data_IF_019746625267
#
_entry.id   IF_019746625267
#
_cell.length_a   1.000
_cell.length_b   1.000
_cell.length_c   1.000
_cell.angle_alpha   90.00
_cell.angle_beta   90.00
_cell.angle_gamma   90.00
#
_symmetry.space_group_name_H-M   'P 1'
#
loop_
_entity.id
_entity.type
_entity.pdbx_description
1 polymer ?
#
# COMPACT_ATOMS: atom_id res chain seq x y z
N UNK A 1 11.08 41.26 12.76
CA UNK A 1 10.28 40.59 11.44
C UNK A 1 10.70 39.22 10.60
N UNK A 2 11.56 38.94 10.73
CA UNK A 2 12.47 37.54 10.35
C UNK A 2 12.05 36.13 11.13
N UNK A 3 12.29 36.64 12.73
CA UNK A 3 12.04 35.32 13.34
C UNK A 3 10.02 34.66 13.72
N UNK A 4 9.70 36.26 13.28
CA UNK A 4 7.83 35.36 13.31
C UNK A 4 7.64 35.32 12.05
N UNK A 5 8.14 35.46 11.04
CA UNK A 5 7.87 34.52 10.09
C UNK A 5 8.58 33.31 9.88
N UNK A 6 9.37 32.98 10.55
CA UNK A 6 10.31 31.54 10.62
C UNK A 6 9.21 30.79 11.83
N UNK A 7 8.74 31.71 12.58
CA UNK A 7 7.72 30.99 13.60
C UNK A 7 6.27 30.19 12.73
N UNK A 8 6.06 31.11 12.29
CA UNK A 8 4.30 31.24 11.17
C UNK A 8 4.85 29.84 10.40
N UNK A 9 6.11 29.92 10.00
CA UNK A 9 6.19 28.79 9.08
C UNK A 9 6.28 27.79 9.89
N UNK A 10 6.84 27.56 10.25
CA UNK A 10 7.30 26.62 11.46
C UNK A 10 5.95 25.83 12.23
N UNK A 11 4.96 26.75 12.42
CA UNK A 11 3.76 26.35 13.16
C UNK A 11 2.69 25.71 11.94
N UNK A 12 2.36 26.54 10.80
CA UNK A 12 2.36 25.85 9.48
C UNK A 12 2.73 24.46 8.97
N UNK A 13 4.00 24.56 9.25
CA UNK A 13 4.08 23.24 8.70
C UNK A 13 3.81 21.60 9.75
N UNK A 14 4.10 22.42 10.94
CA UNK A 14 3.52 21.21 11.99
C UNK A 14 1.92 20.84 11.82
N UNK A 15 0.98 21.46 11.32
CA UNK A 15 -0.35 21.87 11.44
C UNK A 15 0.03 20.97 9.95
N UNK A 16 0.56 20.80 8.83
CA UNK A 16 0.27 20.48 7.73
C UNK A 16 0.63 18.96 7.88
N UNK A 17 2.18 18.81 8.50
CA UNK A 17 2.30 17.15 8.95
C UNK A 17 1.62 16.50 9.68
N UNK A 18 1.02 17.13 10.94
CA UNK A 18 -0.36 16.73 11.66
C UNK A 18 -1.70 15.91 11.33
N UNK A 19 -2.33 16.84 10.28
CA UNK A 19 -2.96 16.76 9.39
C UNK A 19 -3.22 15.54 8.42
N UNK A 20 -1.21 15.30 7.54
CA UNK A 20 -1.34 14.32 7.40
C UNK A 20 -0.91 12.96 8.14
N UNK A 21 -0.31 13.18 8.93
CA UNK A 21 -0.42 12.04 10.15
C UNK A 21 -1.78 11.49 10.34
N UNK A 22 -2.44 12.12 10.71
CA UNK A 22 -3.98 11.82 11.16
C UNK A 22 -5.12 11.21 9.42
N UNK A 23 -4.40 11.87 8.24
CA UNK A 23 -5.02 11.20 6.81
C UNK A 23 -4.48 9.76 6.98
N UNK A 24 -3.04 9.39 7.13
CA UNK A 24 -2.13 7.98 6.97
C UNK A 24 -2.99 7.09 8.60
N UNK A 25 -3.11 7.82 9.58
CA UNK A 25 -3.99 6.66 10.57
C UNK A 25 -5.55 6.16 10.35
N UNK A 26 -6.16 7.12 9.45
CA UNK A 26 -7.34 7.19 9.12
C UNK A 26 -7.77 6.35 8.09
N UNK A 27 -6.45 6.45 7.18
CA UNK A 27 -6.48 5.14 5.61
C UNK A 27 -6.13 3.56 6.32
N UNK A 28 -5.07 3.71 7.33
CA UNK A 28 -4.40 2.53 7.77
C UNK A 28 -6.08 1.79 8.22
N UNK A 29 -6.63 2.42 9.67
CA UNK A 29 -7.74 2.09 9.84
C UNK A 29 -8.73 1.21 9.21
N UNK A 30 -9.00 1.91 7.76
CA UNK A 30 -10.37 1.65 6.57
C UNK A 30 -9.22 0.43 6.02
N UNK A 31 -8.31 0.10 5.59
CA UNK A 31 -7.76 -0.91 5.59
C UNK A 31 -7.56 -1.75 5.81
N UNK A 32 -7.11 -1.37 7.47
CA UNK A 32 -7.58 -2.97 8.66
C UNK A 32 -9.00 -3.62 8.28
N UNK A 33 -9.83 -2.55 8.66
CA UNK A 33 -11.50 -2.73 7.87
C UNK A 33 -11.89 -3.69 7.18
N UNK A 34 -11.36 -3.48 5.64
CA UNK A 34 -10.80 -4.08 4.82
C UNK A 34 -10.57 -5.13 4.56
N UNK A 35 -9.51 -5.68 4.64
CA UNK A 35 -9.00 -6.76 5.13
C UNK A 35 -9.81 -7.65 6.15
N UNK A 36 -9.95 -7.52 7.49
CA UNK A 36 -10.45 -8.38 8.65
C UNK A 36 -12.21 -8.67 7.44
N UNK A 37 -12.61 -7.72 7.03
CA UNK A 37 -13.82 -7.99 6.62
C UNK A 37 -13.52 -8.96 5.48
N UNK A 38 -12.82 -9.17 4.52
CA UNK A 38 -12.50 -10.13 3.59
C UNK A 38 -12.13 -11.43 4.75
N UNK A 39 -11.14 -11.47 5.71
CA UNK A 39 -11.20 -12.57 6.36
C UNK A 39 -12.62 -13.31 7.07
N UNK A 40 -13.54 -12.44 7.39
CA UNK A 40 -14.78 -12.77 7.67
C UNK A 40 -15.60 -13.63 6.82
N UNK A 41 -15.55 -12.89 5.57
CA UNK A 41 -16.41 -13.49 4.48
C UNK A 41 -15.74 -14.85 3.99
N UNK A 42 -14.56 -15.17 4.43
CA UNK A 42 -14.59 -16.17 4.01
C UNK A 42 -14.72 -17.88 5.43
N UNK A 43 -15.53 -16.98 6.12
CA UNK A 43 -16.25 -18.20 6.88
C UNK A 43 -15.20 -18.45 8.22
N UNK A 44 -13.94 -17.62 8.56
CA UNK A 44 -13.52 -17.78 9.67
C UNK A 44 -14.06 -16.91 10.60
N UNK A 45 -14.17 -17.07 12.14
CA UNK A 45 -14.26 -16.19 13.16
C UNK A 45 -12.96 -16.21 13.82
N UNK A 46 -11.95 -16.12 13.61
CA UNK A 46 -10.39 -16.05 13.47
C UNK A 46 -9.69 -14.81 12.95
N UNK A 47 -8.59 -14.18 13.09
CA UNK A 47 -7.80 -13.18 12.26
C UNK A 47 -7.27 -14.00 11.01
N UNK A 48 -7.67 -15.21 11.27
CA UNK A 48 -6.76 -15.93 9.75
C UNK A 48 -8.32 -16.05 8.78
N UNK A 49 -7.49 -16.25 7.57
CA UNK A 49 -8.28 -16.67 6.13
C UNK A 49 -8.28 -18.66 6.17
N UNK A 50 -9.49 -18.43 5.89
CA UNK A 50 -10.09 -19.69 5.51
C UNK A 50 -10.02 -20.33 4.10
N UNK A 51 -8.91 -20.92 3.88
CA UNK A 51 -8.55 -21.42 2.72
C UNK A 51 -9.39 -22.62 1.87
N UNK A 52 -9.65 -22.21 0.68
CA UNK A 52 -9.87 -23.53 -0.01
C UNK A 52 -8.20 -24.31 -0.61
N UNK A 53 -8.43 -25.48 -1.07
CA UNK A 53 -7.21 -26.31 -1.47
C UNK A 53 -6.62 -25.23 -2.24
N UNK A 54 -7.60 -24.90 -3.37
CA UNK A 54 -6.41 -23.88 -4.75
C UNK A 54 -6.34 -22.51 -4.27
N UNK A 55 -6.74 -21.91 -3.01
CA UNK A 55 -6.42 -21.13 -2.23
C UNK A 55 -4.93 -21.50 -1.60
N UNK A 56 -4.95 -22.31 -0.79
CA UNK A 56 -3.48 -22.96 -0.29
C UNK A 56 -2.61 -22.99 -0.90
N UNK A 57 -2.88 -24.12 -2.56
CA UNK A 57 -1.75 -23.34 -3.38
C UNK A 57 -1.23 -22.27 -3.69
N UNK A 58 -2.17 -21.46 -3.80
CA UNK A 58 -1.84 -19.92 -4.37
C UNK A 58 -0.79 -19.58 -3.24
N UNK A 59 -1.40 -19.57 -1.96
CA UNK A 59 -0.93 -18.99 -0.71
C UNK A 59 0.83 -19.48 -0.75
N UNK A 60 1.01 -20.81 -0.67
CA UNK A 60 2.12 -21.46 -0.43
C UNK A 60 3.48 -20.91 -1.62
N UNK A 61 2.34 -20.68 -2.75
CA UNK A 61 3.48 -20.49 -3.66
C UNK A 61 3.66 -18.96 -3.85
N UNK A 62 2.96 -18.10 -3.12
CA UNK A 62 3.21 -16.84 -2.78
C UNK A 62 4.29 -16.75 -1.76
N UNK A 63 4.29 -17.65 -0.54
CA UNK A 63 5.48 -17.36 0.13
C UNK A 63 6.70 -17.79 -0.17
N UNK A 64 6.79 -18.83 -1.18
CA UNK A 64 8.06 -19.72 -1.66
C UNK A 64 8.62 -18.45 -2.61
N UNK A 65 7.95 -17.38 -3.59
CA UNK A 65 8.67 -16.00 -3.94
C UNK A 65 9.15 -15.51 -3.24
N UNK A 66 8.85 -15.13 -2.17
CA UNK A 66 9.43 -14.06 -0.57
C UNK A 66 10.84 -14.30 -1.50
N UNK A 67 11.20 -12.46 -1.50
CA UNK A 67 12.41 -11.86 -2.20
C UNK A 67 12.41 -11.98 -3.85
N UNK A 68 11.53 -12.40 -4.48
CA UNK A 68 11.59 -12.70 -5.97
C UNK A 68 10.43 -12.06 -6.30
N UNK A 69 9.39 -11.65 -5.84
CA UNK A 69 8.34 -11.10 -6.35
C UNK A 69 8.58 -9.86 -7.46
N UNK A 70 7.89 -9.61 -8.68
CA UNK A 70 8.23 -8.61 -9.47
C UNK A 70 8.03 -7.59 -9.15
N UNK A 71 8.41 -6.45 -9.02
CA UNK A 71 8.16 -5.02 -8.35
C UNK A 71 6.51 -4.24 -9.27
N UNK A 72 6.18 -3.90 -8.52
CA UNK A 72 4.86 -3.36 -8.86
C UNK A 72 4.50 -2.34 -9.97
N UNK A 73 5.74 -1.81 -9.97
CA UNK A 73 6.13 -0.70 -11.02
C UNK A 73 6.67 -1.23 -12.20
N UNK A 74 7.55 -0.75 -13.12
CA UNK A 74 8.88 -1.05 -14.19
C UNK A 74 9.79 -0.45 -13.60
N UNK A 75 10.14 1.18 -13.47
CA UNK A 75 10.45 1.97 -13.00
C UNK A 75 10.18 2.30 -11.77
N UNK A 76 11.69 2.64 -10.57
CA UNK A 76 11.20 3.42 -9.75
C UNK A 76 12.36 2.87 -8.65
N UNK A 77 12.07 3.85 -7.56
CA UNK A 77 13.18 3.55 -6.14
C UNK A 77 12.26 3.31 -4.98
N UNK A 78 12.78 2.65 -3.79
CA UNK A 78 11.77 2.75 -2.97
C UNK A 78 12.31 4.35 -1.93
N UNK A 79 11.37 5.63 -1.75
CA UNK A 79 11.22 6.74 -1.30
C UNK A 79 11.28 6.75 0.00
N UNK A 80 10.20 5.74 0.59
CA UNK A 80 9.31 5.53 2.02
C UNK A 80 9.96 4.34 2.84
N UNK A 81 10.40 3.93 3.57
CA UNK A 81 10.80 2.52 3.83
C UNK A 81 9.39 2.34 4.54
N UNK A 82 9.78 0.73 5.41
CA UNK A 82 8.74 -0.01 6.26
C UNK A 82 9.03 -0.02 7.90
N UNK A 83 8.28 0.13 8.53
CA UNK A 83 8.46 0.67 10.06
C UNK A 83 8.72 1.62 9.95
N UNK A 84 9.11 1.96 11.23
CA UNK A 84 8.97 3.71 12.39
C UNK A 84 10.89 4.08 11.42
N UNK A 85 10.98 5.68 11.04
CA UNK A 85 11.86 5.82 10.80
C UNK A 85 11.52 7.59 11.03
N UNK A 86 12.67 8.32 11.10
CA UNK A 86 13.01 9.78 11.36
C UNK A 86 12.38 10.39 10.23
N UNK A 87 11.59 11.66 9.89
CA UNK A 87 11.25 12.23 8.85
C UNK A 87 12.38 12.81 8.09
N UNK A 88 12.51 12.73 6.88
CA UNK A 88 13.75 13.26 6.61
C UNK A 88 14.00 14.40 6.31
N UNK A 89 12.94 15.67 6.60
CA UNK A 89 13.46 17.28 6.90
C UNK A 89 13.09 17.24 8.24
N UNK A 90 12.55 16.63 9.04
CA UNK A 90 12.30 17.14 10.55
C UNK A 90 12.53 15.40 11.05
N UNK A 91 14.41 15.79 11.32
CA UNK A 91 14.64 14.59 12.26
C UNK A 91 14.03 13.91 13.91
N UNK A 92 13.53 15.15 14.23
CA UNK A 92 12.33 14.72 15.81
C UNK A 92 11.01 13.95 15.69
N UNK A 93 10.78 13.65 14.60
CA UNK A 93 9.61 13.54 13.88
C UNK A 93 9.64 12.01 13.56
N UNK A 94 9.30 11.17 14.48
CA UNK A 94 8.77 9.94 13.40
C UNK A 94 7.51 9.52 13.07
N UNK A 95 8.01 8.99 11.89
CA UNK A 95 6.97 8.68 11.10
C UNK A 95 7.13 7.16 10.84
N UNK A 96 5.15 6.12 11.16
CA UNK A 96 5.76 4.97 11.40
C UNK A 96 4.81 4.96 9.56
N UNK A 97 5.46 3.84 8.54
CA UNK A 97 5.19 3.03 7.35
C UNK A 97 4.75 1.75 8.00
N UNK A 98 3.58 1.58 7.00
CA UNK A 98 3.00 0.04 7.12
C UNK A 98 3.62 -0.92 5.91
N UNK A 99 4.21 -0.06 4.92
CA UNK A 99 4.22 -0.58 3.76
C UNK A 99 5.79 0.32 3.43
N UNK A 100 5.73 0.50 1.64
CA UNK A 100 7.13 1.07 1.43
C UNK A 100 6.16 2.31 0.04
N UNK A 101 6.71 3.33 0.29
CA UNK A 101 6.65 4.20 -0.90
C UNK A 101 7.47 4.06 -2.01
N UNK A 102 6.86 4.38 -3.09
CA UNK A 102 7.56 3.54 -4.35
C UNK A 102 7.55 4.78 -5.44
N UNK A 103 8.84 5.65 -5.33
CA UNK A 103 8.79 6.97 -6.01
C UNK A 103 9.03 6.31 -7.73
N UNK A 104 7.92 6.48 -8.84
CA UNK A 104 7.97 6.32 -10.05
C UNK A 104 7.71 7.21 -11.47
N UNK A 105 7.73 7.41 -12.41
CA UNK A 105 7.42 8.07 -13.74
C UNK A 105 5.52 8.49 -13.59
N UNK A 106 5.66 9.39 -14.28
CA UNK A 106 3.83 10.05 -14.04
C UNK A 106 3.14 9.34 -15.17
N UNK A 107 2.08 8.80 -14.15
CA UNK A 107 1.14 7.64 -15.19
C UNK A 107 2.09 5.94 -15.33
N UNK A 108 2.65 6.34 -14.63
CA UNK A 108 3.52 4.40 -14.57
C UNK A 108 2.34 3.67 -14.36
N UNK A 109 2.52 2.65 -15.12
CA UNK A 109 1.76 1.21 -15.05
C UNK A 109 2.10 0.75 -13.29
N UNK A 110 0.88 0.38 -13.03
CA UNK A 110 1.19 -0.20 -12.12
C UNK A 110 0.47 -1.91 -12.13
N UNK A 111 1.15 -3.04 -11.31
CA UNK A 111 1.01 -4.25 -11.86
C UNK A 111 0.46 -5.06 -10.58
N UNK A 112 -0.08 -6.21 -10.85
CA UNK A 112 -0.17 -7.15 -10.13
C UNK A 112 1.71 -8.21 -9.54
N UNK A 113 2.24 -8.17 -8.33
CA UNK A 113 3.11 -8.72 -8.00
C UNK A 113 3.23 -10.40 -7.68
N UNK A 114 1.81 -11.03 -8.14
CA UNK A 114 1.44 -12.39 -8.09
C UNK A 114 0.23 -12.40 -8.69
N UNK A 115 -0.22 -13.88 -9.11
CA UNK A 115 -1.41 -14.33 -9.33
C UNK A 115 -2.42 -14.24 -7.75
N UNK A 116 -3.84 -14.27 -7.93
CA UNK A 116 -4.66 -13.79 -6.91
C UNK A 116 -6.12 -13.29 -7.58
N UNK A 117 -6.96 -12.93 -6.53
CA UNK A 117 -8.15 -12.57 -6.64
C UNK A 117 -8.32 -10.88 -6.37
N UNK A 118 -8.58 -9.88 -7.00
CA UNK A 118 -9.11 -8.51 -6.46
C UNK A 118 -10.33 -8.32 -5.62
N UNK A 119 -9.44 -8.19 -4.11
CA UNK A 119 -10.50 -8.29 -2.81
C UNK A 119 -10.98 -6.95 -3.20
N UNK A 120 -10.55 -5.92 -3.35
CA UNK A 120 -11.28 -4.45 -3.26
C UNK A 120 -10.38 -3.58 -4.70
N UNK A 121 -11.35 -3.22 -5.18
CA UNK A 121 -11.44 -1.80 -6.18
C UNK A 121 -12.09 -0.79 -5.92
N UNK A 122 -11.23 0.22 -5.33
CA UNK A 122 -12.36 1.24 -4.85
C UNK A 122 -11.58 2.70 -4.84
N UNK A 123 -12.76 3.92 -4.65
CA UNK A 123 -12.00 5.17 -4.98
C UNK A 123 -12.08 5.76 -3.18
N UNK A 124 -10.87 6.18 -3.02
CA UNK A 124 -11.34 6.56 -1.08
C UNK A 124 -11.03 8.05 -1.29
N UNK A 125 -12.33 8.79 -0.85
CA UNK A 125 -12.31 10.38 -0.91
C UNK A 125 -10.98 10.92 -0.11
N UNK A 126 -11.51 10.12 1.25
CA UNK A 126 -9.78 10.73 2.50
C UNK A 126 -8.56 11.00 1.82
N UNK A 127 -8.06 10.13 0.97
CA UNK A 127 -6.82 10.31 0.07
C UNK A 127 -6.93 10.57 -1.74
N UNK A 128 -7.77 10.98 -1.96
CA UNK A 128 -8.61 11.14 -3.54
C UNK A 128 -7.77 10.22 -4.42
N UNK A 129 -7.81 9.08 -3.74
CA UNK A 129 -7.53 8.01 -5.27
C UNK A 129 -7.83 6.99 -4.80
N UNK A 130 -7.23 5.95 -6.08
CA UNK A 130 -8.26 4.67 -5.87
C UNK A 130 -7.27 3.57 -4.82
N UNK A 131 -7.56 2.81 -4.39
CA UNK A 131 -6.88 1.52 -3.89
C UNK A 131 -7.37 0.29 -4.28
N UNK A 132 -6.55 -0.56 -4.45
CA UNK A 132 -6.56 -2.07 -5.16
C UNK A 132 -6.05 -3.04 -3.99
N UNK A 133 -7.06 -3.92 -3.50
CA UNK A 133 -6.40 -5.05 -3.02
C UNK A 133 -6.37 -6.20 -3.26
N UNK A 134 -5.81 -6.82 -3.68
CA UNK A 134 -5.29 -8.44 -3.96
C UNK A 134 -4.99 -9.55 -3.19
N UNK A 135 -5.84 -11.02 -3.05
CA UNK A 135 -5.81 -11.43 -2.39
C UNK A 135 -4.92 -13.06 -2.99
N UNK A 136 -3.94 -13.45 -2.47
CA UNK A 136 -2.96 -14.34 -2.83
C UNK A 136 -3.22 -15.85 -1.69
N UNK A 137 -4.15 -16.21 -1.77
CA UNK A 137 -4.36 -17.40 -0.65
C UNK A 137 -4.92 -16.07 0.55
N UNK A 138 -3.86 -16.85 1.89
CA UNK A 138 -4.11 -15.95 3.29
C UNK A 138 -2.82 -14.54 2.97
N UNK A 139 -2.27 -14.42 2.17
CA UNK A 139 -1.37 -12.96 1.81
C UNK A 139 -1.95 -12.25 1.07
N UNK A 140 -2.61 -10.61 1.52
CA UNK A 140 -3.00 -9.69 0.39
C UNK A 140 -1.86 -8.78 0.50
N UNK A 141 -1.70 -8.33 -0.51
CA UNK A 141 -0.91 -6.68 -1.11
C UNK A 141 -1.95 -6.16 -1.57
N UNK A 142 -1.30 -4.61 -1.14
CA UNK A 142 -2.21 -3.56 -1.33
C UNK A 142 -1.55 -1.95 -2.26
N UNK A 143 -2.34 -1.58 -2.85
CA UNK A 143 -1.68 -0.77 -3.76
C UNK A 143 -2.31 0.63 -3.68
N UNK A 144 -2.05 1.27 -3.20
CA UNK A 144 -2.71 2.88 -2.79
C UNK A 144 -1.62 4.14 -3.59
N UNK A 145 -2.82 4.78 -3.64
CA UNK A 145 -2.60 6.08 -4.71
C UNK A 145 -2.43 5.90 -6.01
N UNK A 146 -3.48 5.42 -6.59
CA UNK A 146 -3.66 5.14 -8.14
C UNK A 146 -4.75 5.84 -8.44
N UNK A 147 -4.73 6.57 -9.58
CA UNK A 147 -5.11 7.88 -10.05
C UNK A 147 -6.61 6.63 -11.38
N UNK A 148 -5.87 5.53 -11.62
CA UNK A 148 -7.02 4.72 -12.39
C UNK A 148 -6.82 3.57 -12.18
N UNK A 149 -7.70 2.54 -12.23
CA UNK A 149 -8.08 1.02 -11.92
C UNK A 149 -8.95 0.19 -13.13
N UNK A 150 -7.83 -0.62 -13.58
CA UNK A 150 -8.50 -1.76 -14.56
C UNK A 150 -8.72 -2.83 -14.43
N UNK A 151 -9.41 -2.94 -13.06
CA UNK A 151 -9.87 -4.61 -12.39
C UNK A 151 -11.35 -3.91 -11.67
N UNK A 152 -12.05 -4.88 -11.60
CA UNK A 152 -12.65 -4.70 -10.40
C UNK A 152 -12.78 -5.98 -9.56
N UNK A 153 -13.59 -5.73 -8.43
CA UNK A 153 -13.57 -6.71 -7.56
C UNK A 153 -13.71 -7.95 -7.98
N UNK A 154 -13.33 -8.92 -7.76
CA UNK A 154 -13.72 -9.97 -8.06
C UNK A 154 -13.00 -11.10 -9.42
N UNK A 155 -12.30 -10.02 -10.04
CA UNK A 155 -11.35 -10.33 -10.98
C UNK A 155 -10.65 -11.38 -10.31
N UNK A 156 -9.74 -12.28 -11.44
CA UNK A 156 -8.95 -13.02 -11.08
C UNK A 156 -7.70 -12.27 -12.22
N UNK A 157 -6.55 -11.85 -11.77
CA UNK A 157 -5.57 -11.40 -12.40
C UNK A 157 -3.93 -12.39 -11.85
N UNK A 158 -3.10 -12.42 -12.86
CA UNK A 158 -1.89 -12.71 -13.21
C UNK A 158 -0.93 -12.02 -12.58
N UNK A 159 0.20 -12.57 -12.65
CA UNK A 159 1.41 -11.85 -12.22
C UNK A 159 1.98 -11.02 -13.46
N UNK A 160 2.36 -9.46 -12.92
CA UNK A 160 2.56 -8.56 -13.67
C UNK A 160 1.38 -8.10 -14.88
N UNK A 161 0.15 -8.48 -14.34
CA UNK A 161 -0.71 -8.07 -14.85
C UNK A 161 -1.52 -6.59 -14.27
N UNK A 162 -1.18 -5.69 -15.68
CA UNK A 162 -1.37 -4.06 -15.42
C UNK A 162 -3.53 -4.19 -14.64
N UNK A 163 -2.90 -3.46 -13.42
CA UNK A 163 -4.06 -2.95 -12.62
C UNK A 163 -4.77 -1.44 -12.14
N UNK A 164 -3.87 -0.44 -12.54
CA UNK A 164 -3.51 0.48 -12.67
C UNK A 164 -2.89 1.91 -13.30
N UNK A 165 -2.92 2.73 -13.00
CA UNK A 165 -1.72 3.95 -12.69
C UNK A 165 -1.48 4.52 -11.46
N UNK A 166 -0.35 5.00 -11.43
CA UNK A 166 -0.03 6.13 -10.28
C UNK A 166 -0.76 6.61 -9.72
N UNK A 167 -1.17 7.58 -9.45
CA UNK A 167 -1.48 9.45 -9.23
C UNK A 167 -0.12 9.72 -9.06
N UNK A 168 -0.54 10.87 -9.68
CA UNK A 168 0.43 12.33 -9.66
C UNK A 168 0.29 13.51 -9.06
N UNK A 169 1.05 13.28 -8.29
CA UNK A 169 0.67 14.96 -6.81
C UNK A 169 2.12 16.43 -7.29
N UNK A 170 1.50 17.25 -7.96
CA UNK A 170 2.67 18.19 -8.44
C UNK A 170 3.95 18.56 -7.01
N UNK A 171 3.25 18.36 -5.95
CA UNK A 171 4.61 18.82 -4.83
C UNK A 171 5.28 17.00 -4.62
N UNK A 172 4.58 16.21 -4.90
CA UNK A 172 5.37 15.44 -4.07
C UNK A 172 5.94 14.05 -5.00
N UNK A 173 5.11 14.76 -6.62
CA UNK A 173 5.58 13.48 -7.25
C UNK A 173 4.72 12.12 -7.60
N UNK A 174 5.08 11.14 -8.55
CA UNK A 174 4.13 9.63 -8.28
C UNK A 174 4.54 8.75 -7.65
N UNK A 175 3.87 8.93 -6.64
CA UNK A 175 4.26 7.95 -5.55
C UNK A 175 3.58 6.78 -5.27
N UNK A 176 3.88 5.27 -5.95
CA UNK A 176 2.48 4.24 -5.30
C UNK A 176 3.35 4.07 -3.82
N UNK A 177 2.17 3.62 -2.81
CA UNK A 177 2.08 3.11 -1.11
C UNK A 177 2.01 1.33 -1.60
N UNK A 178 2.82 1.01 -1.28
CA UNK A 178 2.82 -0.57 -1.52
C UNK A 178 2.97 -1.30 -0.08
N UNK A 179 1.95 -2.27 0.08
CA UNK A 179 1.65 -2.86 1.49
C UNK A 179 1.83 -4.34 1.04
N UNK A 180 1.78 -5.18 1.95
CA UNK A 180 1.95 -6.72 2.24
C UNK A 180 1.79 -7.47 3.19
N UNK A 181 0.50 -7.61 3.55
CA UNK A 181 -0.17 -8.75 4.52
C UNK A 181 0.30 -10.18 4.50
N UNK A 182 0.13 -10.87 5.77
CA UNK A 182 -0.15 -12.25 6.17
C UNK A 182 -1.40 -11.95 6.65
N UNK A 183 -2.38 -12.78 6.21
CA UNK A 183 -3.71 -12.24 7.34
C UNK A 183 -4.06 -10.93 7.93
N UNK A 184 -4.03 -10.50 9.13
CA UNK A 184 -4.01 -9.04 9.90
C UNK A 184 -2.71 -8.84 10.01
N UNK A 185 -1.51 -9.92 9.68
CA UNK A 185 0.09 -8.91 9.84
C UNK A 185 0.80 -8.23 9.15
N UNK A 186 1.36 -7.15 9.27
CA UNK A 186 1.84 -6.43 8.42
C UNK A 186 3.52 -6.90 8.29
N UNK A 187 3.93 -7.10 7.12
CA UNK A 187 4.85 -7.66 6.42
C UNK A 187 5.77 -6.63 5.98
N UNK A 188 7.35 -6.56 5.90
CA UNK A 188 7.92 -5.46 5.34
C UNK A 188 8.11 -6.06 3.51
N UNK A 189 7.54 -4.98 3.05
CA UNK A 189 7.22 -5.10 1.83
C UNK A 189 9.06 -5.52 1.07
N UNK A 190 9.56 -5.02 1.29
CA UNK A 190 11.48 -4.84 0.60
C UNK A 190 11.56 -6.24 0.81
N UNK A 191 11.25 -7.11 1.66
CA UNK A 191 11.89 -8.60 1.57
C UNK A 191 11.28 -9.66 0.85
N UNK A 192 10.19 -8.60 -0.10
CA UNK A 192 9.27 -9.68 -1.02
C UNK A 192 9.62 -9.55 -2.33
N UNK A 193 9.86 -8.44 -2.60
CA UNK A 193 9.99 -7.87 -3.93
C UNK A 193 11.56 -8.42 -4.43
N UNK A 194 12.00 -8.82 -5.58
CA UNK A 194 12.93 -8.74 -6.33
C UNK A 194 14.44 -7.96 -5.89
N UNK A 195 15.71 -8.09 -5.61
CA UNK A 195 16.41 -7.00 -5.57
C UNK A 195 16.99 -6.63 -6.82
#
# INVERSE_FOLDING_TARGET
QYIAQIQKKEKDFRKKLQAEMQKRQRLAKQLDKLIANQIKKSGSTTSTYKLTPEEQLVSNDFAKNKGKLPWPVTEGFISEKFGVFNHSIHKLVEVASRGIGITTLKNAEVRSVFQGVVSVAMYMNDIDSYVVIIRHGSYFTVYINLQEVKVNQGDVVKTKQVIGKVAHDEEKGSVLNFEVFKDTEKLNPELWLAK
#
